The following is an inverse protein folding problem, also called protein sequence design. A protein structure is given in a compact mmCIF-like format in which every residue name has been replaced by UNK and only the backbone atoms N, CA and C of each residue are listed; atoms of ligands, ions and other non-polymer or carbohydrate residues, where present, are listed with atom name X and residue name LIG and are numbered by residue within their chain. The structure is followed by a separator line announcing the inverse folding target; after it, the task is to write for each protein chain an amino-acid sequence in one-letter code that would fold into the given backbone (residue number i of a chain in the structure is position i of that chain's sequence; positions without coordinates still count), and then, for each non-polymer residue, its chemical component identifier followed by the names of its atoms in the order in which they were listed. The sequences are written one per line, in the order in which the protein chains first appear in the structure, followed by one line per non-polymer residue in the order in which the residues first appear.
data_IF_100527786791
#
_entry.id   IF_100527786791
#
_cell.length_a   1.000
_cell.length_b   1.000
_cell.length_c   1.000
_cell.angle_alpha   90.00
_cell.angle_beta   90.00
_cell.angle_gamma   90.00
#
_symmetry.space_group_name_H-M   'P 1'
#
loop_
_entity.id
_entity.type
_entity.pdbx_description
1 polymer ?
#
# COMPACT_ATOMS: atom_id res chain seq x y z
N UNK A 1 14.16 33.66 6.79
CA UNK A 1 13.04 33.61 7.03
C UNK A 1 11.56 33.52 6.28
N UNK A 2 11.09 32.51 5.63
CA UNK A 2 10.00 32.85 5.28
C UNK A 2 9.04 31.97 6.27
N UNK A 3 8.06 33.21 7.00
CA UNK A 3 6.94 32.72 7.63
C UNK A 3 6.01 31.98 6.83
N UNK A 4 5.91 30.59 6.57
CA UNK A 4 4.63 29.98 6.33
C UNK A 4 3.07 30.55 6.96
N UNK A 5 2.10 31.33 6.31
CA UNK A 5 1.17 31.98 6.71
C UNK A 5 -0.45 31.22 6.13
N UNK A 6 -0.35 30.05 7.71
CA UNK A 6 -1.36 29.58 7.64
C UNK A 6 -1.91 29.07 9.27
N UNK A 7 -2.90 29.79 9.64
CA UNK A 7 -3.66 29.41 10.68
C UNK A 7 -3.18 28.78 12.19
N UNK A 8 -3.15 29.25 13.44
CA UNK A 8 -2.70 29.33 15.10
C UNK A 8 -2.39 28.01 14.48
N UNK A 9 -0.76 28.17 15.10
CA UNK A 9 0.23 26.55 15.43
C UNK A 9 -0.16 26.29 16.69
N UNK A 10 -0.74 26.25 17.46
CA UNK A 10 -0.76 25.67 19.06
C UNK A 10 -1.76 25.00 19.18
N UNK A 11 -1.40 23.51 19.07
CA UNK A 11 -2.49 22.60 19.41
C UNK A 11 -2.73 23.00 21.16
N UNK A 12 -4.08 22.79 21.99
CA UNK A 12 -4.72 22.92 22.54
C UNK A 12 -4.18 21.60 23.55
N UNK A 13 -4.42 21.38 25.32
CA UNK A 13 -4.40 20.20 25.65
C UNK A 13 -5.54 18.97 25.42
N UNK A 14 -6.44 19.61 24.87
CA UNK A 14 -7.41 19.35 24.48
C UNK A 14 -6.98 18.17 22.84
N UNK A 15 -6.82 19.17 22.15
CA UNK A 15 -6.19 18.17 20.90
C UNK A 15 -4.95 16.92 20.95
N UNK A 16 -4.30 17.61 21.72
CA UNK A 16 -3.16 16.37 22.45
C UNK A 16 -3.90 15.38 22.88
N UNK A 17 -4.86 15.26 24.22
CA UNK A 17 -5.55 14.29 25.08
C UNK A 17 -6.10 13.52 23.44
N UNK A 18 -7.10 13.99 22.47
CA UNK A 18 -7.72 13.44 20.80
C UNK A 18 -6.70 12.81 20.30
N UNK A 19 -5.41 13.11 20.59
CA UNK A 19 -4.40 12.71 19.81
C UNK A 19 -3.95 11.31 20.65
N UNK A 20 -3.73 11.32 21.89
CA UNK A 20 -3.79 10.30 22.52
C UNK A 20 -4.34 8.98 22.73
N UNK A 21 -6.17 9.59 22.59
CA UNK A 21 -7.01 8.72 22.50
C UNK A 21 -7.41 8.27 21.23
N UNK A 22 -6.86 8.49 20.09
CA UNK A 22 -7.65 8.11 18.86
C UNK A 22 -7.22 6.60 18.40
N UNK A 23 -6.06 6.08 19.12
CA UNK A 23 -5.90 4.53 18.87
C UNK A 23 -7.37 3.95 19.62
N UNK A 24 -8.72 4.28 20.08
CA UNK A 24 -9.66 3.65 20.85
C UNK A 24 -10.39 3.30 19.64
N UNK A 25 -10.92 4.01 18.62
CA UNK A 25 -10.74 4.08 17.17
C UNK A 25 -11.09 2.83 16.09
N UNK A 26 -9.45 3.36 15.92
CA UNK A 26 -8.80 2.23 15.59
C UNK A 26 -8.92 0.68 15.56
N UNK A 27 -8.95 0.47 17.55
CA UNK A 27 -9.35 -0.82 18.06
C UNK A 27 -11.06 -0.91 17.81
N UNK A 28 -11.41 -0.07 17.57
CA UNK A 28 -12.92 -0.75 17.94
C UNK A 28 -13.38 -1.65 16.03
N UNK A 29 -12.97 -0.55 14.91
CA UNK A 29 -13.18 -0.96 13.61
C UNK A 29 -12.54 -2.11 13.37
N UNK A 30 -11.37 -2.37 13.92
CA UNK A 30 -10.38 -3.68 13.76
C UNK A 30 -11.26 -4.75 13.88
N UNK A 31 -11.64 -4.67 15.51
CA UNK A 31 -12.31 -5.57 16.06
C UNK A 31 -13.70 -6.14 15.15
N UNK A 32 -14.44 -4.90 15.23
CA UNK A 32 -16.11 -5.18 14.51
C UNK A 32 -15.57 -6.00 13.14
N UNK A 33 -14.63 -5.29 12.02
CA UNK A 33 -13.60 -6.44 11.57
C UNK A 33 -13.55 -7.65 10.58
N UNK A 34 -12.77 -7.94 12.38
CA UNK A 34 -12.35 -9.34 12.68
C UNK A 34 -13.11 -10.20 12.92
N UNK A 35 -14.16 -9.68 13.73
CA UNK A 35 -15.48 -10.74 14.24
C UNK A 35 -16.43 -11.00 13.32
N UNK A 36 -16.29 -10.35 12.19
CA UNK A 36 -16.90 -10.68 11.18
C UNK A 36 -18.71 -9.41 11.08
N UNK A 37 -18.53 -8.62 11.95
CA UNK A 37 -19.69 -8.05 12.54
C UNK A 37 -20.79 -7.38 11.59
N UNK A 38 -19.81 -6.35 10.48
CA UNK A 38 -20.09 -5.80 9.19
C UNK A 38 -21.17 -6.72 8.28
N UNK A 39 -20.59 -8.16 8.24
CA UNK A 39 -21.15 -9.39 7.82
C UNK A 39 -22.85 -9.66 8.32
N UNK A 40 -23.01 -9.75 9.88
CA UNK A 40 -24.36 -9.58 10.48
C UNK A 40 -24.70 -8.49 10.44
N UNK A 41 -24.54 -7.33 10.05
CA UNK A 41 -25.47 -5.82 10.09
C UNK A 41 -25.60 -5.48 8.54
N UNK A 42 -25.59 -6.12 7.39
CA UNK A 42 -25.97 -6.32 6.31
C UNK A 42 -27.51 -5.35 5.96
N UNK A 43 -28.50 -6.21 7.06
CA UNK A 43 -29.91 -6.07 6.65
C UNK A 43 -29.63 -5.64 8.77
N UNK A 44 -31.16 -4.90 9.14
CA UNK A 44 -31.27 -4.84 10.24
C UNK A 44 -31.86 -5.87 11.06
N UNK A 45 -30.85 -5.59 12.31
CA UNK A 45 -30.65 -6.62 13.28
C UNK A 45 -30.73 -6.14 14.42
N UNK A 46 -31.04 -6.75 15.56
CA UNK A 46 -31.32 -6.36 16.98
C UNK A 46 -29.79 -6.91 17.98
N UNK A 47 -29.97 -5.75 19.00
CA UNK A 47 -28.42 -6.27 19.17
C UNK A 47 -28.46 -7.73 20.37
N UNK A 48 -29.75 -8.14 20.36
CA UNK A 48 -29.76 -9.46 20.69
C UNK A 48 -29.67 -10.76 19.83
N UNK A 49 -30.14 -10.62 18.42
CA UNK A 49 -29.82 -11.58 17.78
C UNK A 49 -27.82 -11.48 17.64
N UNK A 50 -27.54 -10.45 17.01
CA UNK A 50 -26.08 -10.48 17.21
C UNK A 50 -25.40 -10.96 18.55
N UNK A 51 -25.83 -10.84 19.89
CA UNK A 51 -25.26 -11.07 20.77
C UNK A 51 -25.37 -12.64 20.97
N UNK A 52 -26.66 -13.36 20.72
CA UNK A 52 -26.65 -14.47 20.65
C UNK A 52 -25.95 -15.17 19.48
N UNK A 53 -25.92 -14.81 18.39
CA UNK A 53 -25.02 -15.47 17.35
C UNK A 53 -23.56 -15.69 17.55
N UNK A 54 -22.66 -14.58 18.19
CA UNK A 54 -21.45 -14.57 18.92
C UNK A 54 -21.42 -14.79 20.01
N UNK A 55 -22.07 -14.99 20.15
CA UNK A 55 -21.75 -15.36 21.88
C UNK A 55 -21.75 -14.65 23.47
N UNK A 56 -21.74 -12.89 22.64
CA UNK A 56 -21.35 -11.82 23.33
C UNK A 56 -22.39 -11.81 24.40
N UNK A 57 -21.83 -10.75 25.49
CA UNK A 57 -22.81 -10.19 26.40
C UNK A 57 -23.70 -9.27 26.21
N UNK A 58 -25.12 -9.25 25.89
CA UNK A 58 -25.83 -8.17 25.41
C UNK A 58 -25.66 -7.09 25.61
N UNK A 59 -25.99 -6.64 27.29
CA UNK A 59 -25.13 -5.03 27.45
C UNK A 59 -24.21 -4.46 26.81
N UNK A 60 -23.04 -5.71 26.52
CA UNK A 60 -21.74 -5.15 25.65
C UNK A 60 -21.90 -5.25 24.63
N UNK A 61 -22.76 -5.86 23.57
CA UNK A 61 -23.27 -5.81 22.17
C UNK A 61 -23.73 -4.61 21.85
N UNK A 62 -24.69 -4.37 22.59
CA UNK A 62 -25.98 -3.01 22.43
C UNK A 62 -24.39 -1.81 22.53
N UNK A 63 -23.35 -1.37 23.65
CA UNK A 63 -22.71 -0.91 23.78
C UNK A 63 -21.76 -0.73 22.53
N UNK A 64 -21.39 -1.77 21.90
CA UNK A 64 -20.18 -1.91 20.73
C UNK A 64 -21.23 -1.07 19.60
N UNK A 65 -22.26 -1.21 19.13
CA UNK A 65 -23.43 -1.43 18.31
C UNK A 65 -23.45 0.56 18.33
N UNK A 66 -23.36 1.25 19.57
CA UNK A 66 -23.90 2.45 19.79
C UNK A 66 -22.36 3.25 19.56
N UNK A 67 -21.41 2.68 19.66
CA UNK A 67 -20.03 3.50 19.17
C UNK A 67 -19.78 3.40 17.82
N UNK A 68 -20.34 2.33 16.89
CA UNK A 68 -20.24 2.03 15.52
C UNK A 68 -21.27 3.33 15.08
N UNK A 69 -22.30 3.17 15.81
CA UNK A 69 -23.55 4.20 15.24
C UNK A 69 -23.00 5.62 15.62
N UNK A 70 -21.57 6.06 16.45
CA UNK A 70 -21.64 7.19 16.61
C UNK A 70 -20.23 7.67 15.37
N UNK A 71 -19.74 6.63 15.43
CA UNK A 71 -19.02 6.53 14.63
C UNK A 71 -19.51 6.47 12.92
N UNK A 72 -20.35 6.72 12.37
CA UNK A 72 -21.40 6.68 11.62
C UNK A 72 -20.91 5.25 10.57
N UNK A 73 -20.44 4.60 11.20
CA UNK A 73 -20.13 3.17 10.42
C UNK A 73 -21.83 2.52 10.64
N UNK A 74 -22.66 2.69 11.56
CA UNK A 74 -23.90 1.44 11.63
C UNK A 74 -25.35 2.54 12.09
N UNK A 75 -26.04 2.39 11.17
CA UNK A 75 -27.56 3.10 11.18
C UNK A 75 -27.76 2.58 12.57
N UNK A 76 -29.03 3.36 13.59
CA UNK A 76 -29.85 2.50 14.46
C UNK A 76 -31.39 3.08 14.07
N UNK A 77 -31.99 2.54 13.97
CA UNK A 77 -33.63 2.26 14.16
C UNK A 77 -34.19 1.90 14.81
N UNK A 78 -34.66 2.59 15.91
CA UNK A 78 -35.57 2.01 16.97
C UNK A 78 -34.68 0.65 17.83
N UNK A 79 -34.61 -0.25 17.76
CA UNK A 79 -34.06 -1.59 19.08
C UNK A 79 -33.11 -2.06 17.37
N UNK A 80 -32.91 -1.66 16.56
CA UNK A 80 -32.63 -2.31 14.99
C UNK A 80 -31.54 -1.78 14.60
N UNK A 81 -30.11 -1.99 14.29
CA UNK A 81 -29.12 -2.17 13.46
C UNK A 81 -28.55 -2.53 12.42
N UNK A 82 -28.02 -1.55 11.37
CA UNK A 82 -27.52 -2.43 10.35
C UNK A 82 -26.59 -1.30 9.09
N UNK A 83 -25.90 -1.58 8.71
CA UNK A 83 -24.68 -0.91 8.09
C UNK A 83 -24.85 0.41 7.64
N UNK A 84 -24.48 1.34 7.31
CA UNK A 84 -24.66 2.70 6.22
C UNK A 84 -24.31 1.87 4.82
N UNK A 85 -24.69 2.51 3.92
CA UNK A 85 -24.44 2.43 2.95
C UNK A 85 -22.95 2.13 2.16
N UNK A 86 -22.32 2.89 2.61
CA UNK A 86 -20.55 3.02 2.28
C UNK A 86 -20.06 2.31 3.58
N UNK A 87 -20.56 1.76 4.62
CA UNK A 87 -19.77 0.69 5.24
C UNK A 87 -20.48 -0.86 4.32
N UNK A 88 -21.40 -1.10 4.04
CA UNK A 88 -21.69 -1.79 3.60
C UNK A 88 -20.88 -2.12 1.89
N UNK A 89 -20.96 -1.10 1.45
CA UNK A 89 -19.81 -1.17 -0.03
C UNK A 89 -18.19 -2.06 0.77
N UNK A 90 -17.89 -1.02 1.76
CA UNK A 90 -16.29 -1.55 1.91
C UNK A 90 -15.75 -2.22 2.68
N UNK A 91 -16.81 -2.73 3.56
CA UNK A 91 -16.47 -3.49 5.15
C UNK A 91 -17.56 -4.32 5.16
N UNK A 92 -17.91 -4.56 3.58
CA UNK A 92 -18.41 -6.35 3.25
C UNK A 92 -17.77 -6.88 2.59
N UNK A 93 -17.27 -8.70 2.53
CA UNK A 93 -16.44 -9.39 2.02
C UNK A 93 -16.65 -9.05 0.09
N UNK A 94 -18.20 -8.86 -0.14
CA UNK A 94 -18.65 -8.83 -1.39
C UNK A 94 -19.12 -7.32 -1.70
N UNK A 95 -18.77 -6.20 -0.84
CA UNK A 95 -18.31 -5.15 -1.49
C UNK A 95 -17.63 -4.70 -2.47
N UNK A 96 -17.71 -3.68 -3.08
CA UNK A 96 -16.74 -3.76 -4.56
C UNK A 96 -15.64 -3.14 -4.14
N UNK A 97 -15.31 -2.25 -2.87
CA UNK A 97 -14.21 -1.41 -2.15
C UNK A 97 -14.02 -2.11 -0.88
N UNK A 98 -14.16 -3.48 -0.45
CA UNK A 98 -13.89 -4.17 0.77
C UNK A 98 -12.30 -3.60 1.04
N UNK A 99 -12.69 -2.97 1.76
CA UNK A 99 -10.70 -2.76 2.48
C UNK A 99 -10.50 -3.74 4.07
N UNK A 100 -11.53 -4.52 4.14
CA UNK A 100 -11.11 -5.24 5.56
C UNK A 100 -9.46 -6.31 5.49
N UNK A 101 -9.17 -6.53 4.28
CA UNK A 101 -7.71 -7.03 4.43
C UNK A 101 -6.93 -6.18 4.96
N UNK A 102 -6.99 -4.85 4.42
CA UNK A 102 -6.17 -3.91 4.72
C UNK A 102 -6.35 -3.39 6.05
N UNK A 103 -7.70 -2.93 6.95
CA UNK A 103 -7.52 -3.07 8.19
C UNK A 103 -6.93 -4.61 8.92
N UNK A 104 -7.21 -5.62 8.91
CA UNK A 104 -6.49 -6.76 9.58
C UNK A 104 -5.17 -6.50 9.55
N UNK A 105 -4.13 -6.96 8.37
CA UNK A 105 -2.80 -6.04 8.03
C UNK A 105 -2.39 -4.75 9.05
N UNK A 106 -3.49 -3.84 9.09
CA UNK A 106 -3.14 -2.60 10.49
C UNK A 106 -2.69 -3.37 11.64
N UNK A 107 -4.41 -4.35 12.04
CA UNK A 107 -4.28 -4.42 13.46
C UNK A 107 -3.26 -5.62 13.79
N UNK A 108 -2.89 -6.36 13.07
CA UNK A 108 -1.52 -7.42 12.72
C UNK A 108 -0.47 -6.57 13.38
N UNK A 109 -0.51 -5.50 12.59
CA UNK A 109 0.85 -4.45 13.84
C UNK A 109 0.49 -3.81 14.81
N UNK A 110 -0.44 -3.87 15.17
CA UNK A 110 -0.62 -3.22 16.53
C UNK A 110 0.61 -3.45 17.97
N UNK A 111 0.92 -4.29 18.27
CA UNK A 111 1.89 -4.57 18.93
C UNK A 111 3.56 -3.96 18.72
N UNK A 112 3.37 -4.21 17.37
CA UNK A 112 4.66 -3.89 16.67
C UNK A 112 4.71 -1.41 17.11
N UNK A 113 3.78 -1.52 16.90
CA UNK A 113 3.82 0.24 17.41
C UNK A 113 3.75 0.82 19.16
N UNK A 114 3.63 -0.45 19.65
CA UNK A 114 3.99 0.10 21.05
C UNK A 114 5.76 -0.39 21.56
N UNK A 115 6.35 -1.09 20.55
CA UNK A 115 7.80 -1.03 20.52
C UNK A 115 8.41 -0.10 19.96
N UNK A 116 7.76 0.72 19.48
CA UNK A 116 8.72 2.57 18.87
C UNK A 116 10.13 2.82 19.05
N UNK A 117 10.38 2.74 20.43
CA UNK A 117 11.52 2.77 21.19
C UNK A 117 12.90 1.78 20.54
N UNK A 118 12.52 0.50 20.69
CA UNK A 118 13.31 -0.58 19.95
C UNK A 118 13.39 -0.22 18.85
N UNK A 119 12.29 0.16 17.89
CA UNK A 119 12.73 0.20 16.36
C UNK A 119 13.67 1.26 16.34
N UNK A 120 13.46 2.43 16.61
CA UNK A 120 13.81 3.41 16.82
C UNK A 120 15.71 3.33 17.14
N UNK A 121 15.55 2.66 18.00
CA UNK A 121 17.09 2.55 18.64
C UNK A 121 17.71 0.94 18.24
N UNK A 122 17.71 0.37 16.73
CA UNK A 122 17.88 -0.99 16.71
C UNK A 122 18.11 -0.53 14.80
N UNK A 123 19.72 -1.47 14.39
CA UNK A 123 20.31 -1.19 12.90
C UNK A 123 19.33 -2.05 12.00
N UNK A 124 19.38 -3.30 13.04
CA UNK A 124 18.64 -4.74 12.76
C UNK A 124 17.19 -4.68 12.73
N UNK A 125 16.30 -5.55 11.99
CA UNK A 125 14.93 -5.97 12.08
C UNK A 125 14.54 -6.66 13.51
N UNK A 126 13.83 -5.99 14.10
CA UNK A 126 13.25 -6.62 15.30
C UNK A 126 11.96 -7.73 15.14
N UNK A 127 11.55 -8.32 15.90
CA UNK A 127 10.11 -9.00 16.05
C UNK A 127 9.17 -8.32 16.11
N UNK A 128 8.11 -8.25 14.45
CA UNK A 128 7.04 -8.04 14.69
C UNK A 128 7.13 -7.26 12.56
N UNK A 129 8.35 -6.62 13.01
CA UNK A 129 8.73 -6.13 11.45
C UNK A 129 8.75 -7.43 10.45
N UNK A 130 8.46 -6.68 9.18
CA UNK A 130 7.84 -7.62 7.60
C UNK A 130 8.62 -8.95 7.49
N UNK A 131 10.19 -7.80 7.22
CA UNK A 131 11.29 -9.42 7.36
C UNK A 131 11.58 -10.14 7.98
N UNK A 132 11.05 -10.41 9.12
CA UNK A 132 10.88 -11.62 10.16
C UNK A 132 9.56 -12.26 10.23
N UNK A 133 8.68 -11.03 10.37
CA UNK A 133 6.87 -11.88 10.83
C UNK A 133 6.63 -12.36 9.31
N UNK A 134 6.62 -11.76 8.56
CA UNK A 134 5.42 -12.61 7.18
C UNK A 134 6.36 -13.34 6.50
N UNK A 135 7.45 -14.15 7.26
CA UNK A 135 8.29 -15.58 7.00
C UNK A 135 7.80 -16.21 7.75
N UNK A 136 7.54 -15.95 8.95
CA UNK A 136 7.04 -16.80 10.35
C UNK A 136 5.58 -17.01 10.69
N UNK A 137 4.00 -15.95 9.70
CA UNK A 137 3.37 -16.17 10.12
C UNK A 137 2.62 -16.02 8.45
N UNK A 138 2.07 -16.75 8.31
CA UNK A 138 1.43 -17.34 6.68
C UNK A 138 -0.57 -15.79 6.70
N UNK A 139 -0.84 -16.15 7.93
CA UNK A 139 -1.91 -15.07 8.28
C UNK A 139 -1.36 -13.70 7.70
N UNK A 140 -0.68 -13.45 8.69
CA UNK A 140 -0.04 -11.88 8.14
C UNK A 140 0.43 -11.51 6.78
N UNK A 141 1.18 -12.53 6.40
CA UNK A 141 1.51 -12.39 5.42
C UNK A 141 0.39 -12.63 4.17
N UNK A 142 -0.44 -13.12 4.06
CA UNK A 142 -2.07 -13.02 3.25
C UNK A 142 -2.30 -11.96 3.45
N UNK A 143 -2.35 -11.39 4.82
CA UNK A 143 -3.54 -9.97 5.88
C UNK A 143 -2.08 -8.83 4.21
N UNK A 144 -1.13 -8.84 4.50
CA UNK A 144 -0.54 -8.06 3.90
C UNK A 144 -0.92 -8.10 2.53
N UNK A 145 -0.64 -9.26 1.66
CA UNK A 145 -0.56 -9.36 0.11
C UNK A 145 -2.11 -9.24 -0.43
N UNK A 146 -3.35 -9.40 0.02
CA UNK A 146 -4.30 -8.92 -0.17
C UNK A 146 -4.85 -7.29 -0.27
N UNK A 147 -4.40 -7.37 1.29
CA UNK A 147 -4.44 -5.40 1.34
C UNK A 147 -3.55 -4.71 0.47
N UNK A 148 -2.35 -5.00 -0.11
CA UNK A 148 -1.42 -4.16 -1.12
C UNK A 148 -2.16 -4.23 -2.98
N UNK A 149 -2.86 -6.15 -2.76
CA UNK A 149 -3.17 -6.32 -4.17
C UNK A 149 -4.80 -5.03 -4.31
N UNK A 150 -5.00 -5.05 -3.07
CA UNK A 150 -6.39 -3.71 -2.98
C UNK A 150 -6.15 -2.48 -3.41
N UNK A 151 -5.21 -2.27 -2.66
CA UNK A 151 -4.89 -0.52 -2.88
C UNK A 151 -3.92 -0.36 -4.36
N UNK A 152 -3.42 -1.26 -4.76
CA UNK A 152 -2.85 -1.34 -6.34
C UNK A 152 -4.08 -1.22 -7.38
N UNK A 153 -5.38 -1.79 -7.28
CA UNK A 153 -6.55 -1.65 -8.03
C UNK A 153 -6.87 -0.15 -8.26
N UNK A 154 -6.56 0.37 -7.19
CA UNK A 154 -7.33 2.54 -7.57
C UNK A 154 -6.39 2.75 -7.93
N UNK A 155 -5.12 2.50 -9.01
CA UNK A 155 -3.93 2.99 -9.27
C UNK A 155 -3.51 2.69 -10.84
N UNK A 156 -4.37 1.24 -10.87
CA UNK A 156 -4.13 0.40 -12.74
C UNK A 156 -4.52 0.83 -13.78
N UNK A 157 -5.97 1.68 -13.66
CA UNK A 157 -6.57 2.55 -14.48
C UNK A 157 -5.89 3.05 -15.29
N UNK A 158 -4.99 4.02 -14.48
CA UNK A 158 -4.39 5.13 -15.17
C UNK A 158 -2.73 4.72 -15.37
N UNK A 159 -2.55 3.39 -14.99
CA UNK A 159 -1.33 2.95 -16.11
C UNK A 159 -1.40 2.01 -17.12
N UNK A 160 -2.27 1.78 -17.14
CA UNK A 160 -2.98 0.89 -18.58
C UNK A 160 -2.96 1.36 -19.56
N UNK A 161 -3.38 2.58 -19.56
CA UNK A 161 -3.95 3.91 -20.45
C UNK A 161 -2.39 4.28 -21.18
N UNK A 162 -1.74 4.42 -20.27
CA UNK A 162 0.05 5.31 -20.80
C UNK A 162 -0.10 4.86 -22.38
N UNK A 163 0.37 5.69 -23.50
CA UNK A 163 1.03 5.73 -24.14
C UNK A 163 2.33 4.59 -24.73
N UNK A 164 2.92 4.75 -23.10
CA UNK A 164 3.95 4.21 -23.37
C UNK A 164 3.99 2.79 -23.22
N UNK A 165 2.24 2.15 -23.43
CA UNK A 165 1.78 0.43 -23.48
C UNK A 165 1.52 0.48 -24.98
N UNK A 166 1.35 1.19 -26.04
CA UNK A 166 1.55 1.03 -27.24
C UNK A 166 2.24 0.06 -27.67
N UNK A 167 1.96 -0.83 -28.73
CA UNK A 167 2.99 -1.86 -29.58
C UNK A 167 3.26 -2.73 -28.52
N UNK A 168 4.08 -3.76 -29.23
CA UNK A 168 4.98 -5.20 -28.99
C UNK A 168 5.95 -4.49 -27.83
N UNK A 169 5.49 -4.45 -26.44
CA UNK A 169 6.87 -4.09 -25.78
C UNK A 169 7.42 -5.39 -24.16
N UNK A 170 8.66 -5.66 -23.94
CA UNK A 170 8.81 -6.50 -23.05
C UNK A 170 9.10 -5.49 -21.35
N UNK A 171 8.57 -5.73 -20.43
CA UNK A 171 8.41 -4.96 -19.25
C UNK A 171 8.85 -5.59 -18.21
N UNK A 172 9.56 -5.04 -17.26
CA UNK A 172 10.06 -5.37 -15.89
C UNK A 172 9.27 -4.95 -14.96
N UNK A 173 8.72 -6.14 -14.21
CA UNK A 173 7.98 -5.16 -12.89
C UNK A 173 8.73 -5.56 -11.52
N UNK A 174 9.81 -4.43 -11.14
CA UNK A 174 10.72 -5.23 -9.87
C UNK A 174 10.16 -4.80 -8.65
N UNK A 175 10.32 -5.43 -7.77
CA UNK A 175 9.86 -5.58 -6.54
C UNK A 175 8.17 -5.53 -6.90
N UNK A 176 7.74 -6.43 -8.02
CA UNK A 176 6.33 -6.46 -8.48
C UNK A 176 5.56 -6.89 -7.95
N UNK A 177 5.31 -8.12 -6.60
CA UNK A 177 4.89 -8.46 -5.09
C UNK A 177 4.04 -9.43 -6.01
N UNK A 178 2.64 -9.70 -6.21
CA UNK A 178 1.39 -9.81 -6.46
C UNK A 178 1.34 -9.75 -8.29
N UNK A 179 1.94 -8.85 -8.53
CA UNK A 179 2.40 -9.06 -10.06
C UNK A 179 0.76 -7.82 -10.40
N UNK A 180 -0.08 -7.35 -10.55
CA UNK A 180 -1.55 -7.12 -10.65
C UNK A 180 -1.42 -5.93 -11.79
N UNK A 181 0.08 -4.90 -11.56
CA UNK A 181 0.13 -3.76 -12.43
C UNK A 181 0.49 -4.44 -13.59
N UNK A 182 1.46 -5.51 -13.76
CA UNK A 182 2.05 -5.90 -15.19
C UNK A 182 1.00 -6.95 -15.83
N UNK A 183 -0.08 -7.98 -14.39
CA UNK A 183 -0.93 -8.68 -15.35
C UNK A 183 -2.16 -8.06 -15.81
N UNK A 184 -2.38 -6.74 -15.30
CA UNK A 184 -3.46 -5.16 -15.82
C UNK A 184 -2.85 -5.19 -16.98
N UNK A 185 -1.82 -4.36 -17.26
CA UNK A 185 -1.67 -3.94 -18.32
C UNK A 185 -1.43 -5.03 -19.24
N UNK A 186 -0.90 -6.23 -19.14
CA UNK A 186 -0.77 -7.48 -20.13
C UNK A 186 -2.36 -7.84 -20.30
N UNK A 187 -3.71 -7.98 -19.50
CA UNK A 187 -4.74 -8.17 -20.27
C UNK A 187 -5.37 -7.15 -20.76
N UNK A 188 -4.87 -6.05 -20.96
CA UNK A 188 -5.73 -4.86 -21.62
C UNK A 188 -4.62 -5.04 -22.80
N UNK A 189 -3.68 -4.74 -22.74
CA UNK A 189 -2.23 -5.01 -24.13
C UNK A 189 -2.10 -6.32 -24.53
N UNK A 190 -2.65 -7.05 -25.70
CA UNK A 190 -2.13 -8.69 -25.82
C UNK A 190 -0.99 -8.70 -25.96
N UNK A 191 -0.05 -7.79 -26.56
CA UNK A 191 1.34 -7.89 -27.23
C UNK A 191 2.07 -7.75 -26.39
N UNK A 192 1.78 -7.56 -25.19
CA UNK A 192 3.04 -6.67 -23.78
C UNK A 192 3.26 -8.53 -23.48
N UNK A 193 4.80 -8.30 -22.66
CA UNK A 193 4.76 -9.45 -22.20
C UNK A 193 5.97 -9.01 -21.16
N UNK A 194 6.01 -10.03 -20.46
CA UNK A 194 6.93 -9.42 -19.32
C UNK A 194 7.47 -10.10 -18.25
N UNK A 195 8.19 -10.06 -17.36
CA UNK A 195 8.71 -10.82 -15.72
C UNK A 195 8.27 -9.90 -14.56
N UNK A 196 7.70 -10.25 -13.70
CA UNK A 196 7.34 -9.67 -12.35
C UNK A 196 8.84 -10.17 -11.82
N UNK A 197 9.26 -9.28 -10.88
CA UNK A 197 10.82 -9.97 -10.20
C UNK A 197 10.38 -9.72 -8.62
N UNK A 198 11.00 -10.78 -8.04
CA UNK A 198 10.60 -10.45 -6.54
C UNK A 198 11.23 -11.77 -5.62
N UNK A 199 10.79 -11.70 -4.04
CA UNK A 199 11.38 -12.50 -3.62
C UNK A 199 10.44 -14.21 -3.74
N UNK A 200 10.99 -15.03 -3.27
CA UNK A 200 9.93 -16.86 -3.20
C UNK A 200 8.70 -16.00 -2.73
N UNK A 201 8.56 -15.49 -1.58
CA UNK A 201 7.24 -15.37 -0.79
C UNK A 201 5.92 -14.59 -1.64
N UNK A 202 6.79 -14.45 -2.70
CA UNK A 202 5.42 -13.54 -3.79
C UNK A 202 5.05 -14.24 -4.81
N UNK A 203 5.98 -15.45 -4.96
CA UNK A 203 5.34 -16.20 -5.97
C UNK A 203 3.87 -16.95 -6.00
N UNK A 204 3.35 -17.10 -5.10
CA UNK A 204 1.82 -18.06 -5.04
C UNK A 204 1.31 -16.93 -5.04
N UNK A 205 1.32 -15.78 -4.50
CA UNK A 205 0.24 -14.85 -4.72
C UNK A 205 0.12 -14.15 -6.29
N UNK A 206 1.51 -14.21 -6.96
CA UNK A 206 1.39 -13.76 -8.08
C UNK A 206 1.28 -14.54 -9.06
N UNK A 207 1.34 -15.68 -9.00
CA UNK A 207 0.57 -17.24 -10.15
C UNK A 207 -0.89 -16.52 -9.61
N UNK A 208 -1.32 -16.63 -8.55
CA UNK A 208 -2.78 -16.44 -8.42
C UNK A 208 -3.49 -15.34 -9.04
N UNK A 209 -3.04 -14.19 -8.99
CA UNK A 209 -3.00 -13.20 -9.68
C UNK A 209 -3.48 -12.87 -11.30
N UNK A 210 -1.81 -14.42 -12.07
CA UNK A 210 -1.57 -14.08 -13.50
C UNK A 210 -2.96 -15.03 -13.96
N UNK A 211 -3.55 -16.03 -13.31
CA UNK A 211 -4.52 -16.74 -13.43
C UNK A 211 -5.57 -15.60 -13.38
N UNK A 212 -6.01 -15.11 -11.94
CA UNK A 212 -7.31 -14.65 -12.27
C UNK A 212 -7.06 -13.42 -13.55
N UNK A 213 -6.55 -12.82 -14.02
CA UNK A 213 -6.05 -12.03 -15.18
C UNK A 213 -6.19 -13.10 -16.70
N UNK A 214 -5.96 -14.14 -16.62
CA UNK A 214 -5.62 -15.01 -17.71
C UNK A 214 -4.46 -15.12 -18.59
N UNK A 215 -3.41 -14.69 -17.82
CA UNK A 215 -2.03 -13.75 -18.50
C UNK A 215 -0.55 -14.69 -18.73
N UNK A 216 -1.22 -16.02 -18.24
CA UNK A 216 0.03 -16.81 -17.78
C UNK A 216 0.63 -17.28 -19.12
N UNK A 217 0.53 -17.03 -20.38
CA UNK A 217 1.15 -17.11 -21.33
C UNK A 217 2.20 -15.91 -21.63
N UNK A 218 2.10 -14.77 -21.19
CA UNK A 218 2.47 -13.39 -21.45
C UNK A 218 3.33 -12.71 -20.03
N UNK A 219 3.17 -13.39 -18.85
CA UNK A 219 3.82 -12.87 -17.69
C UNK A 219 4.64 -14.41 -17.32
N UNK A 220 5.77 -13.74 -16.64
CA UNK A 220 6.59 -14.67 -15.59
C UNK A 220 7.06 -14.26 -14.37
N UNK A 221 7.02 -14.96 -13.43
CA UNK A 221 7.33 -14.77 -12.58
C UNK A 221 8.53 -15.27 -12.01
N UNK A 222 9.65 -14.60 -11.99
CA UNK A 222 11.20 -14.97 -11.55
C UNK A 222 11.60 -14.16 -10.04
N UNK A 223 12.32 -15.17 -9.76
CA UNK A 223 12.71 -14.95 -8.04
C UNK A 223 14.27 -14.01 -8.44
N UNK A 224 14.27 -13.00 -7.73
CA UNK A 224 15.00 -11.96 -7.83
C UNK A 224 15.32 -10.90 -6.33
N UNK A 225 16.39 -10.47 -6.32
CA UNK A 225 16.55 -9.13 -5.24
C UNK A 225 17.00 -8.14 -6.40
N UNK A 226 16.41 -7.38 -6.17
CA UNK A 226 16.77 -6.42 -7.18
C UNK A 226 17.97 -5.19 -6.81
N UNK A 227 18.06 -5.45 -5.50
CA UNK A 227 19.05 -4.74 -5.04
C UNK A 227 21.03 -5.36 -5.27
N UNK A 228 20.50 -6.25 -5.42
CA UNK A 228 21.93 -7.44 -6.57
C UNK A 228 22.13 -7.08 -7.85
N UNK A 229 23.02 -6.54 -8.60
CA UNK A 229 23.24 -6.08 -9.74
C UNK A 229 23.49 -7.21 -10.60
N UNK A 230 24.03 -8.63 -10.01
CA UNK A 230 23.78 -9.78 -11.46
C UNK A 230 22.59 -10.68 -11.28
N UNK A 231 21.33 -10.11 -10.55
CA UNK A 231 19.82 -9.92 -11.01
C UNK A 231 19.93 -9.37 -12.59
N UNK A 232 20.39 -8.61 -13.05
CA UNK A 232 19.73 -7.79 -14.34
C UNK A 232 21.21 -8.35 -15.51
N UNK A 233 21.59 -8.97 -14.86
CA UNK A 233 22.95 -9.93 -16.12
C UNK A 233 21.78 -10.23 -17.47
N UNK A 234 22.17 -9.90 -18.65
CA UNK A 234 21.80 -10.46 -19.85
C UNK A 234 20.36 -9.77 -19.94
N UNK A 235 19.83 -9.25 -19.32
CA UNK A 235 18.61 -8.82 -19.17
C UNK A 235 18.57 -7.23 -20.58
N UNK A 236 17.36 -6.81 -20.91
CA UNK A 236 16.60 -6.16 -21.91
C UNK A 236 15.01 -6.16 -21.56
N UNK A 237 14.87 -4.41 -21.39
CA UNK A 237 13.32 -4.51 -21.38
C UNK A 237 12.96 -3.02 -21.81
N UNK A 238 11.68 -3.12 -22.51
CA UNK A 238 11.36 -1.58 -23.14
C UNK A 238 10.75 -0.95 -22.34
N UNK A 239 10.46 -1.15 -20.65
CA UNK A 239 9.79 -0.50 -19.80
C UNK A 239 10.33 -1.53 -18.41
N UNK A 240 10.72 -0.56 -17.38
CA UNK A 240 10.57 -0.87 -16.15
C UNK A 240 9.62 -0.30 -15.02
N UNK A 241 9.35 -0.68 -14.37
CA UNK A 241 8.43 -0.23 -13.07
C UNK A 241 8.70 -0.69 -12.20
N UNK A 242 8.94 0.62 -11.41
CA UNK A 242 9.34 -0.22 -9.71
C UNK A 242 7.32 0.62 -9.00
N UNK A 243 6.76 0.08 -8.75
CA UNK A 243 5.35 0.49 -8.01
C UNK A 243 5.48 0.27 -6.50
N UNK A 244 5.30 1.14 -5.90
CA UNK A 244 5.61 1.65 -4.46
C UNK A 244 6.19 0.57 -3.98
N UNK A 245 7.40 0.51 -4.09
CA UNK A 245 8.81 -0.25 -3.52
C UNK A 245 9.82 0.55 -3.48
N UNK A 246 10.29 1.41 -3.43
CA UNK A 246 11.10 2.25 -3.13
C UNK A 246 11.70 2.73 -1.56
N UNK A 247 10.57 2.76 -0.94
CA UNK A 247 10.66 2.99 0.06
C UNK A 247 10.93 1.86 0.89
N UNK A 248 11.30 0.46 0.59
CA UNK A 248 11.94 -0.56 1.01
C UNK A 248 13.37 -0.35 1.61
N UNK A 249 13.93 0.51 0.75
CA UNK A 249 15.36 0.18 0.64
C UNK A 249 15.66 2.24 0.64
N UNK A 250 17.29 1.88 1.88
CA UNK A 250 17.91 3.16 1.90
C UNK A 250 18.71 4.11 0.38
N UNK A 251 18.59 5.19 0.53
CA UNK A 251 19.16 5.81 -0.61
C UNK A 251 20.12 5.27 -1.36
N UNK A 252 21.16 4.70 -0.58
CA UNK A 252 22.49 4.07 -1.72
C UNK A 252 22.30 3.11 -2.41
N UNK A 253 20.72 2.27 -1.74
CA UNK A 253 20.82 1.17 -2.96
C UNK A 253 19.62 1.54 -3.78
N UNK A 254 18.70 2.43 -3.43
CA UNK A 254 17.93 2.74 -4.22
C UNK A 254 18.34 4.00 -5.71
N UNK A 255 19.92 4.44 -4.91
CA UNK A 255 20.51 4.35 -6.45
C UNK A 255 21.30 3.48 -7.29
N UNK A 256 21.56 2.46 -6.44
CA UNK A 256 22.36 1.55 -7.37
C UNK A 256 21.04 0.67 -8.30
N UNK A 257 19.75 0.21 -7.70
CA UNK A 257 18.81 0.22 -8.27
C UNK A 257 18.43 0.84 -9.72
N UNK A 258 18.19 2.26 -9.44
CA UNK A 258 18.19 3.02 -10.45
C UNK A 258 19.11 2.73 -11.64
N UNK A 259 20.17 2.75 -11.26
CA UNK A 259 21.59 2.34 -12.13
C UNK A 259 21.43 1.38 -13.27
N UNK A 260 20.96 0.56 -11.88
CA UNK A 260 21.09 -0.97 -12.77
C UNK A 260 19.84 -1.29 -14.03
N UNK A 261 18.33 -0.65 -13.60
CA UNK A 261 17.11 -0.46 -14.65
C UNK A 261 17.82 0.67 -15.63
N UNK A 262 18.56 1.73 -15.39
CA UNK A 262 19.00 2.33 -16.27
C UNK A 262 19.61 1.07 -17.80
N UNK A 263 20.56 0.55 -16.97
CA UNK A 263 21.96 -0.41 -17.98
C UNK A 263 20.72 -1.61 -18.62
N UNK A 264 19.64 -2.21 -17.73
CA UNK A 264 18.82 -3.05 -18.49
C UNK A 264 17.71 -2.38 -19.81
N UNK A 265 17.49 -1.05 -19.84
CA UNK A 265 16.11 -0.36 -20.49
C UNK A 265 17.19 -0.48 -22.04
N UNK A 266 16.20 -0.01 -22.82
CA UNK A 266 16.38 0.12 -24.36
C UNK A 266 16.77 1.19 -24.23
N UNK A 267 17.64 2.05 -25.23
CA UNK A 267 17.82 3.23 -25.90
C UNK A 267 16.17 3.86 -26.37
N UNK A 268 15.79 5.03 -25.66
CA UNK A 268 14.34 5.53 -25.67
C UNK A 268 13.09 4.41 -24.68
N UNK A 269 13.67 3.61 -23.87
CA UNK A 269 12.92 2.33 -22.72
C UNK A 269 12.47 3.55 -21.92
N UNK A 270 11.25 2.98 -21.13
CA UNK A 270 11.03 3.89 -20.15
C UNK A 270 10.73 3.31 -18.63
N UNK A 271 11.22 4.13 -17.79
CA UNK A 271 11.30 3.62 -16.46
C UNK A 271 9.86 4.59 -15.66
N UNK A 272 9.37 3.71 -15.31
CA UNK A 272 8.04 4.20 -14.45
C UNK A 272 8.30 3.89 -12.86
N UNK A 273 8.28 4.86 -11.93
CA UNK A 273 8.14 4.84 -10.27
C UNK A 273 6.60 5.31 -9.83
N UNK A 274 5.96 4.44 -9.38
CA UNK A 274 5.21 5.36 -8.59
C UNK A 274 5.04 5.32 -6.83
N UNK A 275 4.98 5.98 -6.61
CA UNK A 275 5.45 7.09 -4.85
C UNK A 275 4.35 7.77 -4.42
N UNK A 276 4.46 7.85 -3.16
CA UNK A 276 3.45 8.91 -2.63
C UNK A 276 4.66 10.32 -3.02
N UNK A 277 3.90 11.43 -3.17
CA UNK A 277 4.78 12.80 -3.23
C UNK A 277 5.25 12.90 -2.12
N UNK A 278 6.33 13.79 -1.84
CA UNK A 278 6.89 14.00 -0.58
C UNK A 278 8.17 15.40 -0.67
N UNK A 279 7.61 16.75 -0.80
CA UNK A 279 8.63 17.61 -0.78
C UNK A 279 10.23 17.35 -0.37
N UNK A 280 11.48 18.32 -0.33
CA UNK A 280 12.59 18.04 -0.31
C UNK A 280 12.50 18.12 1.54
N UNK A 281 11.54 19.10 1.77
CA UNK A 281 11.78 19.49 3.06
C UNK A 281 11.12 18.11 4.55
N UNK A 282 10.96 16.81 3.87
CA UNK A 282 10.49 15.93 4.15
C UNK A 282 9.20 15.88 5.36
N UNK A 283 8.94 16.89 5.49
CA UNK A 283 7.44 16.98 5.87
C UNK A 283 6.22 17.68 5.50
N UNK A 284 6.48 17.83 3.98
CA UNK A 284 4.85 18.13 3.22
C UNK A 284 5.03 17.10 1.77
N UNK A 285 3.96 16.46 1.94
CA UNK A 285 2.34 16.84 2.65
C UNK A 285 2.97 16.29 4.35
N UNK A 286 2.34 16.08 5.06
CA UNK A 286 2.35 15.51 6.46
C UNK A 286 2.20 14.31 6.48
N UNK A 287 0.86 13.74 5.72
CA UNK A 287 0.77 12.32 5.48
C UNK A 287 1.89 11.61 4.48
N UNK A 288 2.56 12.44 3.98
CA UNK A 288 3.89 11.53 3.00
C UNK A 288 4.85 11.24 4.46
N UNK A 289 5.18 12.12 5.39
CA UNK A 289 6.09 12.02 6.77
C UNK A 289 5.67 11.11 7.21
N UNK A 290 4.33 11.17 7.74
CA UNK A 290 3.73 9.57 8.63
C UNK A 290 3.48 8.72 7.99
N UNK A 291 3.47 8.59 6.64
CA UNK A 291 4.00 7.23 5.89
C UNK A 291 5.24 6.83 5.70
N UNK A 292 6.13 7.32 5.79
CA UNK A 292 8.20 7.44 5.69
C UNK A 292 7.89 6.68 7.47
N UNK A 293 7.20 7.38 8.48
CA UNK A 293 7.68 6.97 9.40
C UNK A 293 6.87 5.99 9.69
N UNK A 294 5.95 5.18 9.03
CA UNK A 294 5.26 3.60 9.13
C UNK A 294 6.15 3.05 8.74
N UNK A 295 6.90 3.34 7.65
CA UNK A 295 7.84 2.63 6.76
C UNK A 295 8.66 1.60 7.67
N UNK A 296 9.93 2.62 8.10
CA UNK A 296 10.66 2.66 9.51
C UNK A 296 10.05 1.77 10.70
N UNK A 297 8.77 2.49 11.10
CA UNK A 297 8.27 0.97 11.99
C UNK A 297 7.81 -0.61 11.20
N UNK A 298 7.88 -0.25 10.05
CA UNK A 298 7.32 -1.64 9.71
C UNK A 298 8.65 -2.57 9.05
N UNK A 299 9.60 -1.56 8.44
CA UNK A 299 10.98 -2.38 7.72
C UNK A 299 12.29 -1.87 8.80
N UNK A 300 13.75 -2.65 8.60
CA UNK A 300 14.51 -1.91 8.71
C UNK A 300 14.90 -0.92 8.50
N UNK A 301 15.17 -1.09 7.17
CA UNK A 301 15.49 0.24 6.08
C UNK A 301 14.23 1.03 5.80
N UNK A 302 13.07 1.22 5.99
CA UNK A 302 12.20 1.61 5.48
C UNK A 302 12.48 2.87 5.78
N UNK A 303 12.22 4.08 4.34
CA UNK A 303 11.95 5.45 4.23
C UNK A 303 11.49 6.05 2.99
N UNK A 304 10.28 6.95 3.14
CA UNK A 304 10.05 7.35 2.25
C UNK A 304 11.12 8.54 1.25
N UNK A 305 11.60 8.48 0.57
CA UNK A 305 12.48 9.62 -0.52
C UNK A 305 11.42 10.57 -1.01
N UNK A 306 12.35 12.12 -0.72
CA UNK A 306 12.06 12.74 -1.63
C UNK A 306 11.43 12.70 -3.07
N UNK A 307 10.55 12.82 -3.64
CA UNK A 307 10.27 12.85 -5.05
C UNK A 307 11.24 13.66 -5.77
N UNK A 308 11.63 15.27 -5.70
CA UNK A 308 12.06 15.40 -6.07
C UNK A 308 13.76 15.25 -6.37
N UNK A 309 13.96 14.14 -4.96
CA UNK A 309 15.73 13.76 -5.44
C UNK A 309 15.59 12.51 -6.03
N UNK A 310 14.25 11.74 -6.20
CA UNK A 310 14.03 10.93 -7.01
C UNK A 310 14.43 10.99 -8.30
N UNK A 311 13.83 12.34 -8.90
CA UNK A 311 13.75 12.91 -9.97
C UNK A 311 15.17 13.10 -10.30
N UNK A 312 16.13 13.97 -9.84
CA UNK A 312 17.36 14.48 -9.73
C UNK A 312 18.22 12.90 -9.69
N UNK A 313 18.03 11.90 -9.52
CA UNK A 313 18.52 10.30 -9.26
C UNK A 313 18.39 9.87 -10.86
N UNK A 314 17.11 9.84 -11.46
CA UNK A 314 17.06 9.59 -12.94
C UNK A 314 17.64 10.59 -13.77
N UNK A 315 18.02 11.34 -13.57
CA UNK A 315 17.94 12.68 -14.45
C UNK A 315 19.99 12.41 -14.62
N UNK A 316 20.71 12.29 -13.59
CA UNK A 316 21.57 12.49 -13.54
C UNK A 316 22.39 11.16 -14.06
N UNK A 317 21.44 9.88 -14.33
CA UNK A 317 21.68 8.62 -14.89
C UNK A 317 20.86 8.64 -16.21
N UNK A 318 20.85 9.60 -16.80
CA UNK A 318 20.34 9.79 -18.19
C UNK A 318 19.02 9.73 -18.61
N UNK A 319 17.82 9.83 -18.05
CA UNK A 319 16.84 10.08 -18.30
C UNK A 319 16.18 11.33 -18.64
N UNK A 320 14.70 11.64 -19.64
CA UNK A 320 14.32 12.78 -19.16
C UNK A 320 13.13 12.21 -18.09
N UNK A 321 12.52 13.01 -17.40
CA UNK A 321 11.79 12.71 -16.46
C UNK A 321 10.46 13.79 -16.65
N UNK A 322 9.59 13.58 -16.56
CA UNK A 322 8.35 13.70 -16.48
C UNK A 322 7.76 13.30 -15.09
N UNK A 323 6.79 14.06 -14.20
CA UNK A 323 6.15 13.54 -13.19
C UNK A 323 4.55 13.92 -13.04
N UNK A 324 3.89 12.90 -13.40
CA UNK A 324 2.45 13.35 -12.95
C UNK A 324 1.78 12.75 -11.71
N UNK A 325 0.55 13.53 -11.72
CA UNK A 325 -0.13 13.38 -10.14
C UNK A 325 -1.40 12.38 -10.48
N UNK A 326 -1.13 11.24 -9.32
CA UNK A 326 -1.29 10.07 -9.70
C UNK A 326 -2.45 9.31 -8.60
N UNK A 327 -3.77 9.75 -8.32
CA UNK A 327 -4.41 9.30 -7.35
C UNK A 327 -3.71 10.18 -6.26
N UNK A 328 -5.13 9.89 -4.70
CA UNK A 328 -4.89 10.89 -3.78
C UNK A 328 -4.56 9.64 -2.62
N UNK A 329 -4.06 9.76 -1.41
CA UNK A 329 -3.63 9.19 -0.44
C UNK A 329 -4.03 9.80 0.76
N UNK A 330 -5.35 8.92 1.24
CA UNK A 330 -5.92 9.09 2.11
C UNK A 330 -7.04 10.56 2.78
N UNK A 331 -7.32 10.77 3.58
CA UNK A 331 -7.70 12.02 3.80
C UNK A 331 -6.81 13.19 4.43
N UNK A 332 -5.65 13.01 4.41
CA UNK A 332 -4.71 14.16 5.23
C UNK A 332 -3.85 15.11 3.84
N UNK A 333 -4.05 14.55 2.33
CA UNK A 333 -3.79 15.58 1.17
C UNK A 333 -2.30 14.95 0.81
N UNK A 334 -2.19 13.58 1.21
CA UNK A 334 -0.95 13.12 0.49
C UNK A 334 -1.74 12.59 -0.88
N UNK A 335 -0.63 13.01 -2.28
CA UNK A 335 -0.80 11.93 -3.30
C UNK A 335 -0.20 11.08 -3.58
N UNK A 336 -0.49 10.45 -4.66
CA UNK A 336 0.36 9.29 -5.44
C UNK A 336 0.87 10.53 -6.42
N UNK A 337 2.40 9.66 -7.12
CA UNK A 337 2.78 10.65 -8.40
C UNK A 337 3.21 9.07 -8.80
N UNK A 338 2.96 9.33 -10.39
CA UNK A 338 3.77 8.61 -11.31
C UNK A 338 5.02 9.57 -11.83
N UNK A 339 6.25 9.04 -11.63
CA UNK A 339 7.25 9.52 -12.10
C UNK A 339 7.47 8.75 -13.55
N UNK A 340 7.84 9.46 -14.59
CA UNK A 340 8.23 8.91 -16.09
C UNK A 340 9.55 9.25 -16.10
N UNK A 341 10.70 8.29 -16.76
CA UNK A 341 11.82 8.33 -17.08
C UNK A 341 11.73 7.90 -18.52
N UNK A 342 12.18 8.99 -19.69
CA UNK A 342 12.13 8.29 -20.58
C UNK A 342 14.03 7.95 -20.94
N UNK A 343 14.68 7.22 -21.40
CA UNK A 343 15.97 7.03 -21.74
C UNK A 343 16.35 7.46 -22.31
N UNK A 344 17.29 8.40 -22.59
CA UNK A 344 18.18 9.44 -23.53
C UNK A 344 18.79 8.19 -24.91
#
# INVERSE_FOLDING_TARGET
MVVNSHNSIDLTASDIISMSDSFQESAILQFANTSGLFELLKEPVTAETISQSKGWLLRKTTLLLNVLTSLSLVVKSDDKYCNTPSTNRVLTKDGPGYVGALIEHQRLQWQLWSKIGEVISSEEPIEGQQELKLKKDPHANDAFNQAMLQLSKENIASIVALPEMEGEKYILDLAGGHGTYLSAIAKYNPHITGQVWDFATAREAAQHVFADYGVENQIEFREADISKASSYEGVKADIAMLNDCLHYFEQETVVQILSQVAGVLRKGGTLLITTIYMDRDCVTPAAAAGFSFYMMMNTAHGQLHPTPWLVDQMENIGFNVEVRNFGRVGTKGGKYVLIIGQRK
#
